data_IF_176015710705
#
_entry.id   IF_176015710705
#
_cell.length_a   1.000
_cell.length_b   1.000
_cell.length_c   1.000
_cell.angle_alpha   90.00
_cell.angle_beta   90.00
_cell.angle_gamma   90.00
#
_symmetry.space_group_name_H-M   'P 1'
#
loop_
_entity.id
_entity.type
_entity.pdbx_description
1 polymer ?
#
# COMPACT_ATOMS: atom_id res chain seq x y z
N UNK A 1 -0.16 15.70 9.04
CA UNK A 1 -1.54 16.81 9.16
C UNK A 1 -2.12 16.42 10.81
N UNK A 2 -1.71 15.44 11.52
CA UNK A 2 -1.96 15.51 12.99
C UNK A 2 -0.58 15.20 13.85
N UNK A 3 0.13 15.86 14.54
CA UNK A 3 1.22 15.85 15.23
C UNK A 3 1.14 15.16 15.84
N UNK A 4 -0.19 15.27 16.78
CA UNK A 4 -0.07 14.75 18.06
C UNK A 4 -1.26 13.40 18.27
N UNK A 5 -1.29 12.81 16.89
CA UNK A 5 -2.14 11.63 17.07
C UNK A 5 -1.01 10.97 16.35
N UNK A 6 0.04 10.19 17.14
CA UNK A 6 0.75 8.88 17.00
C UNK A 6 0.00 7.48 18.06
N UNK A 7 -0.34 7.56 17.24
CA UNK A 7 -1.02 6.09 18.27
C UNK A 7 -0.48 4.59 17.89
N UNK A 8 -0.59 3.54 18.24
CA UNK A 8 -0.02 2.29 18.33
C UNK A 8 -0.69 1.76 16.72
N UNK A 9 -1.69 2.27 16.73
CA UNK A 9 -2.59 1.62 14.87
C UNK A 9 -1.65 2.11 14.17
N UNK A 10 -1.07 3.47 14.14
CA UNK A 10 -0.27 4.13 12.67
C UNK A 10 0.89 3.54 12.97
N UNK A 11 1.55 3.00 13.79
CA UNK A 11 2.73 2.47 14.11
C UNK A 11 2.74 0.99 13.78
N UNK A 12 1.62 -0.03 13.76
CA UNK A 12 1.69 -1.21 13.68
C UNK A 12 0.48 -1.44 12.40
N UNK A 13 0.15 -0.43 12.39
CA UNK A 13 -1.06 -0.99 10.47
C UNK A 13 0.12 -2.12 9.61
N UNK A 14 1.44 -2.04 9.58
CA UNK A 14 1.93 -2.75 8.70
C UNK A 14 1.53 -3.77 8.46
N UNK A 15 1.67 -4.41 10.39
CA UNK A 15 1.44 -6.08 10.53
C UNK A 15 0.38 -6.31 10.55
N UNK A 16 -0.37 -5.81 10.53
CA UNK A 16 -2.42 -6.02 10.27
C UNK A 16 -2.09 -5.78 8.66
N UNK A 17 -1.72 -4.96 7.87
CA UNK A 17 -1.15 -5.08 6.19
C UNK A 17 -0.76 -6.87 5.74
N UNK A 18 -0.07 -7.18 6.49
CA UNK A 18 1.17 -8.51 6.61
C UNK A 18 -0.03 -9.52 6.32
N UNK A 19 -0.95 -9.57 7.48
CA UNK A 19 -2.05 -10.69 7.87
C UNK A 19 -2.67 -10.33 6.87
N UNK A 20 -3.05 -9.31 6.64
CA UNK A 20 -4.13 -8.98 5.28
C UNK A 20 -4.08 -9.91 4.20
N UNK A 21 -2.56 -9.97 3.69
CA UNK A 21 -2.15 -10.45 2.42
C UNK A 21 -1.76 -11.92 2.33
N UNK A 22 -0.99 -12.31 4.14
CA UNK A 22 -0.95 -13.82 4.14
C UNK A 22 -1.96 -14.66 4.35
N UNK A 23 -3.04 -14.49 4.79
CA UNK A 23 -4.03 -15.59 5.11
C UNK A 23 -4.63 -15.66 3.97
N UNK A 24 -4.74 -14.99 2.43
CA UNK A 24 -4.95 -16.05 1.32
C UNK A 24 -3.95 -16.43 0.60
N UNK A 25 -2.89 -16.98 1.06
CA UNK A 25 -1.69 -17.50 0.06
C UNK A 25 -1.62 -16.78 -0.82
N UNK A 26 -1.84 -15.23 -0.82
CA UNK A 26 -1.80 -14.46 -2.13
C UNK A 26 -0.17 -14.14 -3.04
N UNK A 27 -0.56 -14.70 -4.10
CA UNK A 27 0.60 -14.43 -5.13
C UNK A 27 0.70 -13.29 -5.20
N UNK A 28 0.40 -12.22 -5.65
CA UNK A 28 0.51 -10.77 -6.35
C UNK A 28 -0.18 -9.96 -5.46
N UNK A 29 0.37 -8.83 -5.04
CA UNK A 29 0.09 -7.68 -4.20
C UNK A 29 -0.12 -6.17 -5.61
N UNK A 30 -1.58 -5.85 -6.01
CA UNK A 30 -1.52 -4.49 -6.70
C UNK A 30 -1.27 -3.75 -5.94
N UNK A 31 0.22 -2.68 -6.27
CA UNK A 31 0.55 -1.79 -5.23
C UNK A 31 1.13 -0.37 -5.76
N UNK A 32 1.39 0.51 -5.27
CA UNK A 32 1.71 1.81 -5.50
C UNK A 32 2.82 1.68 -4.97
N UNK A 33 3.53 2.87 -5.93
CA UNK A 33 5.40 3.28 -5.46
C UNK A 33 5.71 3.25 -3.98
N UNK A 34 4.30 4.18 -3.22
CA UNK A 34 4.33 4.30 -1.90
C UNK A 34 4.14 3.32 -1.03
N UNK A 35 3.76 2.03 -1.40
CA UNK A 35 3.34 0.74 -0.55
C UNK A 35 4.78 -0.44 -0.98
N UNK A 36 5.78 -0.13 -1.66
CA UNK A 36 6.67 -0.81 -1.46
C UNK A 36 7.07 -1.32 -0.30
N UNK A 37 7.80 -0.50 0.20
CA UNK A 37 7.76 -0.99 1.98
C UNK A 37 7.53 -1.60 2.67
N UNK A 38 5.90 -1.78 2.53
CA UNK A 38 5.06 -2.50 3.00
C UNK A 38 4.84 -3.60 2.47
N UNK A 39 5.21 -3.74 1.31
CA UNK A 39 5.15 -5.07 0.94
C UNK A 39 6.67 -6.07 1.43
N UNK A 40 7.95 -5.74 1.38
CA UNK A 40 9.12 -6.12 1.76
C UNK A 40 8.83 -6.56 3.28
N UNK A 41 8.22 -5.67 4.22
CA UNK A 41 8.31 -6.24 5.35
C UNK A 41 7.28 -7.67 5.66
N UNK A 42 6.45 -7.66 5.02
CA UNK A 42 5.06 -8.20 4.58
C UNK A 42 6.04 -9.63 4.35
N UNK A 43 7.00 -9.72 3.03
CA UNK A 43 8.19 -11.10 2.89
C UNK A 43 9.05 -11.15 3.81
N UNK A 44 9.51 -10.14 4.69
CA UNK A 44 10.40 -10.77 5.58
C UNK A 44 9.62 -11.01 6.67
N UNK A 45 8.12 -10.82 7.01
CA UNK A 45 7.69 -11.83 8.61
C UNK A 45 7.01 -13.38 7.64
N UNK A 46 6.68 -13.22 6.37
CA UNK A 46 6.48 -14.64 6.17
C UNK A 46 7.33 -15.26 6.05
N UNK A 47 8.86 -15.21 5.02
CA UNK A 47 10.17 -15.93 5.24
C UNK A 47 10.69 -16.21 6.77
N UNK A 48 10.39 -15.40 7.65
CA UNK A 48 11.15 -15.19 9.09
C UNK A 48 9.78 -16.73 9.83
N UNK A 49 8.77 -16.38 9.36
CA UNK A 49 7.90 -17.27 10.36
C UNK A 49 7.61 -19.09 9.58
N UNK A 50 7.68 -18.77 8.04
CA UNK A 50 8.29 -20.07 7.60
C UNK A 50 9.34 -20.81 7.58
N UNK A 51 10.51 -20.00 8.20
CA UNK A 51 11.79 -20.70 8.51
C UNK A 51 11.90 -20.98 10.16
N UNK A 52 10.76 -20.53 10.63
CA UNK A 52 10.94 -21.49 12.05
C UNK A 52 9.53 -22.39 12.06
N UNK A 53 8.57 -22.54 11.26
CA UNK A 53 7.13 -22.92 11.55
C UNK A 53 7.34 -23.93 10.22
N UNK A 54 7.63 -24.28 8.96
CA UNK A 54 8.00 -24.70 7.76
C UNK A 54 7.21 -23.90 6.58
N UNK A 55 7.01 -24.32 5.51
CA UNK A 55 6.29 -23.67 4.71
C UNK A 55 4.62 -23.40 4.60
N UNK A 56 4.25 -22.10 5.34
CA UNK A 56 2.99 -21.74 6.17
C UNK A 56 2.50 -20.69 4.89
N UNK A 57 3.38 -20.17 4.62
CA UNK A 57 2.95 -18.45 3.80
C UNK A 57 3.25 -18.80 2.11
N UNK A 58 2.63 -18.20 0.73
CA UNK A 58 2.96 -17.96 0.29
C UNK A 58 3.98 -16.54 0.29
N UNK A 59 5.01 -16.52 -0.42
CA UNK A 59 5.54 -14.92 -0.31
C UNK A 59 5.28 -14.35 -1.30
N UNK A 60 4.41 -13.07 -1.13
CA UNK A 60 3.78 -12.51 -1.97
C UNK A 60 4.95 -11.22 -2.96
N UNK A 61 4.60 -11.37 -4.42
CA UNK A 61 5.26 -10.12 -5.02
C UNK A 61 4.10 -8.75 -5.71
N UNK A 62 5.13 -8.33 -5.84
CA UNK A 62 4.40 -6.88 -6.05
C UNK A 62 4.19 -6.67 -7.61
N UNK A 63 2.68 -6.54 -7.70
CA UNK A 63 2.12 -5.91 -9.04
C UNK A 63 2.12 -4.57 -9.27
N UNK A 64 2.56 -4.25 -10.13
CA UNK A 64 2.69 -2.73 -10.92
C UNK A 64 1.66 -3.03 -12.11
N UNK A 65 0.56 -2.08 -12.07
CA UNK A 65 0.08 -2.04 -13.44
C UNK A 65 1.14 -1.28 -14.39
N UNK A 66 1.06 -1.58 -15.77
CA UNK A 66 1.48 -0.70 -16.58
C UNK A 66 1.39 0.39 -16.95
N UNK A 67 -0.11 0.74 -17.36
CA UNK A 67 -0.86 1.90 -17.32
C UNK A 67 -1.50 2.42 -16.52
N UNK A 68 -1.32 3.35 -15.96
CA UNK A 68 -2.53 4.43 -15.14
C UNK A 68 -1.45 4.25 -13.42
N UNK A 69 -0.54 3.61 -13.49
CA UNK A 69 0.02 3.20 -11.93
C UNK A 69 0.64 4.49 -11.40
N UNK A 70 -0.09 6.23 -12.18
CA UNK A 70 0.37 7.17 -11.41
C UNK A 70 -0.11 8.37 -12.60
N UNK A 71 -0.95 8.70 -11.61
CA UNK A 71 -2.06 10.33 -12.82
C UNK A 71 -1.84 10.87 -11.66
N UNK A 72 -1.09 12.32 -12.21
CA UNK A 72 -0.61 13.52 -11.69
C UNK A 72 -1.85 14.19 -11.33
N UNK A 73 -1.55 15.21 -10.39
CA UNK A 73 -2.11 16.14 -9.73
C UNK A 73 -2.54 17.34 -10.85
N UNK A 74 -3.86 18.13 -10.99
CA UNK A 74 -4.27 18.81 -12.01
C UNK A 74 -3.04 20.17 -11.81
N UNK A 75 -2.87 20.72 -10.72
CA UNK A 75 -2.02 21.86 -10.66
C UNK A 75 -0.72 21.49 -10.53
N UNK A 76 -0.39 20.45 -10.03
CA UNK A 76 0.77 19.89 -10.26
C UNK A 76 1.62 19.24 -10.56
N UNK A 77 2.25 18.84 -11.96
CA UNK A 77 2.26 17.77 -12.87
C UNK A 77 3.55 17.01 -12.18
N UNK A 78 4.31 17.46 -10.94
CA UNK A 78 5.46 16.86 -10.44
C UNK A 78 4.47 15.90 -9.12
N UNK A 79 3.65 16.04 -8.85
CA UNK A 79 2.69 15.42 -8.20
C UNK A 79 2.02 14.23 -8.10
N UNK A 80 1.85 13.34 -7.39
CA UNK A 80 0.77 12.21 -7.73
C UNK A 80 -0.60 13.02 -7.61
N UNK A 81 -1.63 12.44 -8.25
CA UNK A 81 -2.82 12.92 -7.51
C UNK A 81 -3.40 12.44 -5.97
N UNK A 82 -3.57 13.17 -5.64
CA UNK A 82 -3.95 12.37 -4.15
C UNK A 82 -5.71 12.85 -3.53
N UNK A 83 -6.25 11.88 -3.36
CA UNK A 83 -7.82 12.24 -2.62
C UNK A 83 -7.65 12.99 -1.40
N UNK A 84 -6.41 13.28 -0.50
CA UNK A 84 -6.15 14.13 0.54
C UNK A 84 -5.42 15.56 0.19
N UNK A 85 -5.14 15.72 -0.46
CA UNK A 85 -5.01 17.03 -1.31
C UNK A 85 -6.25 18.11 -1.48
N UNK A 86 -5.93 19.26 -1.70
CA UNK A 86 -7.36 20.09 -1.75
C UNK A 86 -8.06 20.11 -3.65
N UNK A 87 -9.31 19.70 -3.20
CA UNK A 87 -10.58 19.62 -4.13
C UNK A 87 -10.00 20.06 -5.56
N UNK A 88 -9.35 21.24 -5.98
CA UNK A 88 -8.53 21.85 -7.40
C UNK A 88 -7.65 21.07 -7.62
N UNK A 89 -7.32 19.71 -6.79
CA UNK A 89 -6.09 18.85 -7.58
C UNK A 89 -5.92 17.99 -7.99
N UNK A 90 -7.54 17.18 -7.88
CA UNK A 90 -7.99 15.84 -8.24
C UNK A 90 -9.47 16.16 -9.06
N UNK A 91 -9.51 14.91 -9.47
CA UNK A 91 -11.20 14.61 -9.97
C UNK A 91 -11.60 13.27 -9.12
N UNK A 92 -12.62 13.31 -8.33
CA UNK A 92 -13.04 12.29 -7.88
C UNK A 92 -14.78 11.75 -8.78
N UNK A 93 -14.67 10.34 -8.71
CA UNK A 93 -15.26 9.55 -9.52
C UNK A 93 -17.16 10.33 -9.76
N UNK A 94 -17.37 10.85 -8.57
CA UNK A 94 -18.82 11.14 -8.27
C UNK A 94 -18.65 13.16 -8.45
N UNK A 95 -17.72 13.60 -9.08
CA UNK A 95 -17.78 14.96 -9.50
C UNK A 95 -19.09 14.87 -10.73
N UNK A 96 -19.36 16.65 -10.44
CA UNK A 96 -20.47 16.81 -11.36
C UNK A 96 -19.87 17.45 -12.57
N UNK A 97 -20.48 16.58 -13.85
CA UNK A 97 -20.04 17.25 -15.23
C UNK A 97 -19.56 18.79 -15.42
#
# INVERSE_FOLDING_TARGET
KHADNINCGLFAYPVLMAADILLYQTNLVPIGADQKQHLEITRDIAERFNSIYGDVFVIPEGYFPKVGARVMSLQDPTRKMSKSDPEETYIAILDKP
#
